data_IF_038679850422
#
_entry.id   IF_038679850422
#
_cell.length_a   1.000
_cell.length_b   1.000
_cell.length_c   1.000
_cell.angle_alpha   90.00
_cell.angle_beta   90.00
_cell.angle_gamma   90.00
#
_symmetry.space_group_name_H-M   'P 1'
#
loop_
_entity.id
_entity.type
_entity.pdbx_description
1 polymer ?
#
# COMPACT_ATOMS: atom_id res chain seq x y z
N UNK A 1 18.89 -36.47 31.91
CA UNK A 1 19.55 -35.52 31.77
C UNK A 1 18.41 -34.72 30.63
N UNK A 2 18.13 -33.65 30.83
CA UNK A 2 17.06 -32.79 29.45
C UNK A 2 17.95 -32.07 28.69
N UNK A 3 18.32 -32.42 27.36
CA UNK A 3 18.97 -32.00 26.74
C UNK A 3 17.85 -30.56 25.64
N UNK A 4 18.18 -29.98 26.84
CA UNK A 4 17.00 -28.43 26.36
C UNK A 4 17.87 -27.13 25.48
N UNK A 5 19.84 -27.41 25.80
CA UNK A 5 20.73 -26.72 25.26
C UNK A 5 20.85 -26.56 23.82
N UNK A 6 20.62 -27.92 22.84
CA UNK A 6 20.17 -27.25 21.29
C UNK A 6 19.02 -26.70 20.96
N UNK A 7 18.28 -26.71 21.53
CA UNK A 7 16.69 -26.16 21.56
C UNK A 7 16.71 -24.65 21.58
N UNK A 8 17.25 -24.45 22.90
CA UNK A 8 17.88 -22.84 23.36
C UNK A 8 18.44 -22.46 22.32
N UNK A 9 19.76 -23.00 21.67
CA UNK A 9 20.43 -22.10 20.72
C UNK A 9 19.72 -22.09 19.64
N UNK A 10 18.87 -23.14 19.07
CA UNK A 10 18.17 -23.07 17.77
C UNK A 10 17.13 -21.84 17.80
N UNK A 11 16.55 -21.41 19.20
CA UNK A 11 15.77 -20.28 18.91
C UNK A 11 16.58 -18.82 18.56
N UNK A 12 17.75 -18.96 19.81
CA UNK A 12 18.64 -17.77 19.82
C UNK A 12 18.99 -17.32 17.80
N UNK A 13 19.53 -18.24 17.36
CA UNK A 13 19.80 -17.69 15.75
C UNK A 13 18.05 -17.66 15.40
N UNK A 14 17.35 -18.20 15.18
CA UNK A 14 15.83 -17.82 14.66
C UNK A 14 15.67 -16.15 15.31
N UNK A 15 16.27 -15.49 16.10
CA UNK A 15 16.16 -14.19 16.34
C UNK A 15 16.83 -13.04 15.53
N UNK A 16 17.96 -14.05 15.47
CA UNK A 16 18.84 -13.01 14.28
C UNK A 16 18.95 -12.46 12.92
N UNK A 17 18.01 -13.13 12.87
CA UNK A 17 17.11 -13.13 11.18
C UNK A 17 16.12 -12.58 10.83
N UNK A 18 15.30 -12.06 12.03
CA UNK A 18 14.49 -11.08 11.99
C UNK A 18 14.72 -9.27 11.79
N UNK A 19 15.55 -9.26 12.05
CA UNK A 19 16.08 -7.73 12.08
C UNK A 19 17.17 -7.39 10.72
N UNK A 20 15.98 -7.21 9.62
CA UNK A 20 16.89 -6.55 8.58
C UNK A 20 15.96 -4.97 8.78
N UNK A 21 16.76 -4.19 8.77
CA UNK A 21 16.19 -2.50 8.40
C UNK A 21 16.34 -2.54 7.06
N UNK A 22 15.35 -3.09 6.45
CA UNK A 22 15.80 -2.00 5.18
C UNK A 22 15.16 -1.18 4.84
N UNK A 23 16.03 0.38 5.23
CA UNK A 23 15.58 1.36 5.07
C UNK A 23 15.69 1.96 3.63
N UNK A 24 14.95 1.26 2.29
CA UNK A 24 15.08 1.61 1.49
C UNK A 24 13.71 2.31 1.01
N UNK A 25 13.74 3.90 1.21
CA UNK A 25 12.93 4.82 0.78
C UNK A 25 14.20 5.18 -0.75
N UNK A 26 13.50 4.56 -1.91
CA UNK A 26 12.54 5.41 -2.54
C UNK A 26 11.75 4.06 -3.54
N UNK A 27 12.00 3.06 -2.81
CA UNK A 27 11.26 1.78 -3.60
C UNK A 27 9.78 1.52 -3.41
N UNK A 28 9.66 1.97 -2.88
CA UNK A 28 8.04 1.85 -2.02
C UNK A 28 6.94 2.43 -3.09
N UNK A 29 7.10 3.15 -3.62
CA UNK A 29 6.20 3.57 -4.47
C UNK A 29 6.29 2.84 -5.93
N UNK A 30 7.76 2.48 -6.19
CA UNK A 30 7.94 1.90 -7.36
C UNK A 30 7.05 0.28 -7.02
N UNK A 31 6.41 -0.10 -6.39
CA UNK A 31 5.83 -1.35 -6.05
C UNK A 31 4.30 -0.65 -6.20
N UNK A 32 3.76 0.44 -6.45
CA UNK A 32 2.81 1.01 -6.90
C UNK A 32 2.34 1.06 -8.13
N UNK A 33 2.88 0.67 -9.08
CA UNK A 33 2.79 0.80 -10.44
C UNK A 33 1.76 -0.21 -10.46
N UNK A 34 0.84 -0.71 -10.08
CA UNK A 34 -0.18 -1.63 -10.18
C UNK A 34 -1.89 -0.70 -9.86
N UNK A 35 -0.88 0.33 -9.07
CA UNK A 35 -2.13 1.62 -8.60
C UNK A 35 -2.83 2.44 -10.14
N UNK A 36 -2.13 2.63 -11.28
CA UNK A 36 -1.94 3.82 -12.22
C UNK A 36 -2.90 3.81 -13.23
N UNK A 37 -4.03 3.82 -13.16
CA UNK A 37 -4.65 3.43 -14.33
C UNK A 37 -6.15 4.95 -13.40
N UNK A 38 -7.44 4.12 -14.43
CA UNK A 38 -8.81 4.28 -13.73
C UNK A 38 -9.45 3.92 -13.10
N UNK A 39 -10.28 4.04 -12.27
CA UNK A 39 -10.62 2.86 -11.13
C UNK A 39 -12.69 3.25 -10.69
N UNK A 40 -12.91 2.08 -10.62
CA UNK A 40 -14.79 2.33 -10.78
C UNK A 40 -15.03 1.11 -9.49
N UNK A 41 -15.63 2.22 -8.45
CA UNK A 41 -16.47 1.06 -7.80
C UNK A 41 -17.88 1.39 -7.36
N UNK A 42 -19.00 0.46 -8.05
CA UNK A 42 -19.82 0.75 -8.38
C UNK A 42 -20.62 0.51 -6.85
N UNK A 43 -21.66 0.96 -6.40
CA UNK A 43 -22.53 0.43 -5.71
C UNK A 43 -23.84 1.61 -5.51
N UNK A 44 -25.09 0.54 -4.64
CA UNK A 44 -26.27 0.71 -4.70
C UNK A 44 -26.67 2.14 -4.54
N UNK A 45 -25.29 2.96 -3.33
CA UNK A 45 -25.60 4.29 -2.88
C UNK A 45 -25.00 5.46 -3.46
N UNK A 46 -23.95 5.26 -4.65
CA UNK A 46 -23.21 5.64 -5.84
C UNK A 46 -22.12 5.07 -6.58
N UNK A 47 -21.60 6.02 -7.01
CA UNK A 47 -20.21 4.86 -7.73
C UNK A 47 -19.28 6.12 -7.39
N UNK A 48 -17.85 5.78 -6.61
CA UNK A 48 -16.88 6.12 -6.50
C UNK A 48 -15.43 6.17 -7.79
N UNK A 49 -15.31 7.13 -8.45
CA UNK A 49 -14.49 7.03 -9.52
C UNK A 49 -12.87 7.33 -9.16
N UNK A 50 -12.02 6.80 -9.50
CA UNK A 50 -10.30 7.26 -8.82
C UNK A 50 -9.44 7.64 -9.99
N UNK A 51 -9.17 8.08 -10.68
CA UNK A 51 -7.62 8.70 -11.14
C UNK A 51 -6.49 8.62 -10.97
N UNK A 52 -5.43 7.77 -11.16
CA UNK A 52 -4.40 7.47 -10.74
C UNK A 52 -3.22 7.66 -11.87
N UNK A 53 -1.96 8.59 -11.38
CA UNK A 53 -1.48 8.76 -12.37
C UNK A 53 0.14 9.40 -11.80
N UNK A 54 1.26 8.46 -12.42
CA UNK A 54 2.39 8.31 -11.95
C UNK A 54 3.24 9.69 -12.65
N UNK A 55 3.83 10.80 -12.04
CA UNK A 55 4.18 11.73 -12.46
C UNK A 55 5.70 11.79 -12.27
N UNK A 56 6.54 10.65 -11.64
CA UNK A 56 7.60 10.60 -11.20
C UNK A 56 7.73 8.74 -10.67
N UNK A 57 9.27 8.56 -10.51
CA UNK A 57 9.80 7.66 -9.84
C UNK A 57 9.41 7.67 -8.39
N UNK A 58 9.13 9.03 -7.96
CA UNK A 58 8.46 8.89 -6.79
C UNK A 58 7.17 9.80 -6.15
N UNK A 59 6.46 9.93 -6.95
CA UNK A 59 5.56 10.95 -6.87
C UNK A 59 3.68 10.30 -8.01
N UNK A 60 2.96 10.05 -6.90
CA UNK A 60 1.97 9.96 -7.89
C UNK A 60 0.65 10.73 -7.57
N UNK A 61 -0.30 11.23 -8.38
CA UNK A 61 -1.60 11.93 -8.23
C UNK A 61 -2.63 10.92 -8.44
N UNK A 62 -3.42 11.06 -7.09
CA UNK A 62 -4.45 10.58 -7.81
C UNK A 62 -5.48 12.10 -7.76
N UNK A 63 -7.06 11.72 -7.74
CA UNK A 63 -7.96 12.10 -7.88
C UNK A 63 -9.19 11.27 -7.43
N UNK A 64 -10.22 11.26 -6.66
CA UNK A 64 -11.67 10.71 -6.49
C UNK A 64 -13.02 11.35 -6.43
N UNK A 65 -14.18 11.29 -7.28
CA UNK A 65 -15.03 11.46 -6.63
C UNK A 65 -16.54 10.61 -6.57
N UNK A 66 -17.16 10.45 -5.33
CA UNK A 66 -18.51 9.81 -5.44
C UNK A 66 -19.16 10.46 -5.67
N UNK A 67 -19.86 10.08 -6.67
CA UNK A 67 -21.22 10.49 -7.49
C UNK A 67 -22.36 9.85 -7.25
N UNK A 68 -23.74 10.45 -6.81
CA UNK A 68 -24.65 10.02 -6.98
C UNK A 68 -25.88 10.25 -7.67
N UNK A 69 -26.43 9.77 -8.71
CA UNK A 69 -27.31 10.69 -9.99
C UNK A 69 -25.97 11.43 -10.43
N UNK A 70 -26.70 13.24 -10.14
CA UNK A 70 -25.96 13.57 -10.78
C UNK A 70 -25.31 14.56 -9.65
N UNK A 71 -24.64 14.70 -8.96
CA UNK A 71 -24.31 15.17 -7.61
C UNK A 71 -23.11 14.64 -6.99
N UNK A 72 -22.10 15.30 -6.90
CA UNK A 72 -20.94 14.40 -6.33
C UNK A 72 -20.63 15.56 -4.86
N UNK A 73 -21.01 13.74 -4.38
CA UNK A 73 -20.51 14.30 -2.91
C UNK A 73 -19.33 14.41 -1.93
N UNK A 74 -18.58 13.76 -2.92
CA UNK A 74 -17.13 13.62 -2.37
C UNK A 74 -16.03 13.67 -3.43
N UNK A 75 -15.10 14.72 -2.87
CA UNK A 75 -14.35 15.02 -3.84
C UNK A 75 -12.79 14.96 -2.76
N UNK A 76 -11.66 14.13 -3.69
CA UNK A 76 -10.23 14.27 -2.91
C UNK A 76 -9.28 14.29 -3.90
N UNK A 77 -8.25 15.20 -3.63
CA UNK A 77 -6.91 14.77 -4.68
C UNK A 77 -6.40 14.78 -3.14
N UNK A 78 -4.92 13.56 -3.99
CA UNK A 78 -4.25 12.99 -3.19
C UNK A 78 -2.61 12.65 -3.62
N UNK A 79 -1.53 13.61 -3.39
CA UNK A 79 -0.03 13.69 -3.88
C UNK A 79 0.16 12.36 -2.91
N UNK A 80 1.00 11.52 -3.39
CA UNK A 80 1.86 10.35 -2.96
C UNK A 80 3.13 10.01 -3.50
#
# INVERSE_FOLDING_TARGET
>A
MRNTLPLSILMILIASVSCKNDQKAPRALARAEWLQGDWINESPNGNLTESWQKKNDSLYHGQSFFIKGKDTIHFESIVL
#
